data_IF_346381980262
#
_entry.id   IF_346381980262
#
_cell.length_a   1.000
_cell.length_b   1.000
_cell.length_c   1.000
_cell.angle_alpha   90.00
_cell.angle_beta   90.00
_cell.angle_gamma   90.00
#
_symmetry.space_group_name_H-M   'P 1'
#
loop_
_entity.id
_entity.type
_entity.pdbx_description
1 polymer ?
#
# COMPACT_ATOMS: atom_id res chain seq x y z
N UNK A 1 1.05 5.78 16.70
CA UNK A 1 0.73 5.05 15.41
C UNK A 1 0.60 5.98 14.15
N UNK A 2 0.94 5.49 13.46
CA UNK A 2 1.21 6.38 11.99
C UNK A 2 -0.34 6.30 11.12
N UNK A 3 -0.71 7.76 11.16
CA UNK A 3 -1.94 8.28 10.68
C UNK A 3 -2.14 7.71 9.33
N UNK A 4 -3.01 6.94 8.51
CA UNK A 4 -2.82 6.90 7.03
C UNK A 4 -3.91 7.00 6.46
N UNK A 5 -3.89 7.76 5.17
CA UNK A 5 -4.59 8.67 4.92
C UNK A 5 -4.94 8.13 3.48
N UNK A 6 -6.13 7.20 3.14
CA UNK A 6 -6.11 6.22 1.46
C UNK A 6 -7.32 7.72 0.60
N UNK A 7 -6.76 8.10 -0.29
CA UNK A 7 -7.42 8.88 -1.43
C UNK A 7 -7.73 7.38 -2.27
N UNK A 8 -8.83 6.97 -2.60
CA UNK A 8 -9.15 6.32 -3.19
C UNK A 8 -10.22 6.49 -4.30
N UNK A 9 -10.08 6.19 -5.84
CA UNK A 9 -10.52 6.51 -6.89
C UNK A 9 -11.33 5.19 -7.46
N UNK A 10 -11.99 4.95 -7.42
CA UNK A 10 -13.33 3.75 -8.58
C UNK A 10 -14.32 3.73 -8.76
N UNK A 11 -14.59 3.98 -10.24
CA UNK A 11 -16.08 4.20 -10.75
C UNK A 11 -17.28 3.63 -10.22
N UNK A 12 -16.53 2.15 -9.85
CA UNK A 12 -18.20 1.49 -9.25
C UNK A 12 -17.14 0.73 -7.90
N UNK A 13 -17.23 0.58 -7.23
CA UNK A 13 -15.99 0.06 -5.47
C UNK A 13 -17.61 -1.49 -5.36
N UNK A 14 -18.90 -0.83 -5.61
CA UNK A 14 -19.51 -2.27 -5.53
C UNK A 14 -19.34 -3.41 -6.27
N UNK A 15 -19.00 -3.21 -7.33
CA UNK A 15 -18.67 -4.22 -8.89
C UNK A 15 -17.34 -4.34 -8.65
N UNK A 16 -16.35 -4.05 -7.69
CA UNK A 16 -14.92 -4.63 -7.86
C UNK A 16 -14.91 -5.37 -6.84
N UNK A 17 -14.76 -6.61 -6.59
CA UNK A 17 -13.75 -7.49 -5.96
C UNK A 17 -12.93 -6.70 -5.13
N UNK A 18 -12.01 -6.47 -5.84
CA UNK A 18 -10.38 -6.36 -5.54
C UNK A 18 -10.87 -5.23 -4.45
N UNK A 19 -11.32 -3.87 -4.89
CA UNK A 19 -11.59 -3.02 -3.87
C UNK A 19 -12.52 -2.73 -2.94
N UNK A 20 -13.32 -4.02 -2.96
CA UNK A 20 -14.41 -4.69 -1.88
C UNK A 20 -13.01 -5.41 -0.73
N UNK A 21 -12.31 -5.92 -1.24
CA UNK A 21 -11.59 -7.25 -0.57
C UNK A 21 -10.66 -5.89 0.04
N UNK A 22 -10.27 -4.96 -0.31
CA UNK A 22 -9.13 -4.46 0.89
C UNK A 22 -9.91 -3.28 1.23
N UNK A 23 -10.73 -2.97 1.06
CA UNK A 23 -11.82 -2.25 2.05
C UNK A 23 -12.27 -2.81 2.91
N UNK A 24 -12.46 -3.76 2.99
CA UNK A 24 -12.79 -5.12 4.19
C UNK A 24 -11.68 -5.52 5.27
N UNK A 25 -10.30 -5.76 4.27
CA UNK A 25 -9.36 -5.83 5.50
C UNK A 25 -9.11 -4.30 6.52
N UNK A 26 -9.50 -3.08 6.03
CA UNK A 26 -9.14 -2.27 7.24
C UNK A 26 -10.27 -1.23 7.78
N UNK A 27 -11.48 -2.68 7.73
CA UNK A 27 -12.57 -1.96 8.52
C UNK A 27 -12.51 -2.50 9.95
N UNK A 28 -12.54 -1.13 10.74
CA UNK A 28 -12.47 -1.07 12.21
C UNK A 28 -10.89 -0.50 12.61
N UNK A 29 -9.80 0.02 11.30
CA UNK A 29 -8.56 0.28 11.53
C UNK A 29 -8.65 1.89 12.19
N UNK A 30 -8.72 2.22 13.63
CA UNK A 30 -9.01 3.69 13.73
C UNK A 30 -8.14 4.72 13.41
N UNK A 31 -6.40 4.00 12.87
CA UNK A 31 -5.64 4.76 12.43
C UNK A 31 -5.61 4.90 10.68
N UNK A 32 -6.55 4.74 9.96
CA UNK A 32 -6.86 4.28 8.88
C UNK A 32 -8.22 5.34 8.31
N UNK A 33 -7.95 6.28 7.50
CA UNK A 33 -8.83 7.15 7.11
C UNK A 33 -8.70 6.79 5.40
N UNK A 34 -10.14 7.00 4.91
CA UNK A 34 -10.73 6.64 3.81
C UNK A 34 -11.10 8.06 3.16
N UNK A 35 -10.43 8.46 2.22
CA UNK A 35 -11.65 9.28 1.15
C UNK A 35 -11.88 8.60 -0.34
N UNK A 36 -13.11 8.04 -0.23
CA UNK A 36 -13.70 7.89 -1.72
C UNK A 36 -14.16 8.93 -2.46
N UNK A 37 -13.44 9.11 -3.18
CA UNK A 37 -13.59 11.01 -4.30
C UNK A 37 -14.83 11.06 -5.38
N UNK A 38 -14.92 9.37 -5.73
CA UNK A 38 -16.43 9.26 -6.32
C UNK A 38 -17.85 9.61 -5.90
N UNK A 39 -17.85 8.87 -4.55
CA UNK A 39 -18.32 9.28 -3.38
C UNK A 39 -18.66 10.80 -2.89
N UNK A 40 -17.80 11.12 -2.39
CA UNK A 40 -17.68 12.65 -2.21
C UNK A 40 -17.85 13.31 -3.20
N UNK A 41 -17.76 13.16 -4.59
CA UNK A 41 -18.25 14.47 -5.77
C UNK A 41 -19.78 14.16 -5.77
N UNK A 42 -20.39 12.61 -5.73
CA UNK A 42 -21.66 12.25 -5.73
C UNK A 42 -22.48 13.41 -4.83
N UNK A 43 -22.01 13.51 -3.94
CA UNK A 43 -22.71 13.96 -2.60
C UNK A 43 -22.68 15.73 -3.21
N UNK A 44 -22.02 16.35 -4.32
CA UNK A 44 -21.87 17.39 -4.31
C UNK A 44 -22.45 18.43 -5.62
N UNK A 45 -23.11 19.45 -5.91
CA UNK A 45 -23.93 19.84 -6.74
C UNK A 45 -22.93 20.47 -7.79
N UNK A 46 -21.82 21.20 -7.53
CA UNK A 46 -20.28 21.91 -7.93
C UNK A 46 -19.43 20.83 -9.07
N UNK A 47 -19.74 19.44 -8.71
CA UNK A 47 -18.50 18.73 -8.65
C UNK A 47 -17.09 18.89 -8.58
N UNK A 48 -16.92 19.66 -6.99
CA UNK A 48 -15.77 20.06 -6.93
C UNK A 48 -15.25 19.78 -5.74
N UNK A 49 -13.94 19.62 -5.33
CA UNK A 49 -14.15 18.93 -4.01
C UNK A 49 -13.78 20.46 -3.21
N UNK A 50 -14.13 20.00 -1.91
CA UNK A 50 -14.29 21.40 -0.84
C UNK A 50 -12.64 21.15 -0.25
N UNK A 51 -11.33 21.99 -0.93
CA UNK A 51 -10.37 21.85 -1.08
C UNK A 51 -9.79 22.71 0.58
N UNK A 52 -10.74 22.75 1.56
CA UNK A 52 -10.13 23.23 2.70
C UNK A 52 -10.34 21.58 4.00
N UNK A 53 -11.37 21.10 3.51
CA UNK A 53 -11.88 19.79 4.02
C UNK A 53 -10.51 18.24 3.24
N UNK A 54 -10.36 18.99 2.16
CA UNK A 54 -9.09 17.67 1.71
C UNK A 54 -7.76 17.95 2.28
N UNK A 55 -7.56 19.14 2.47
CA UNK A 55 -6.13 19.67 2.96
C UNK A 55 -6.30 19.45 4.08
N UNK A 56 -7.14 20.00 5.35
CA UNK A 56 -7.49 19.16 6.67
C UNK A 56 -7.05 17.83 6.71
N UNK A 57 -7.42 16.74 6.23
CA UNK A 57 -7.30 15.59 5.64
C UNK A 57 -5.92 15.52 5.54
N UNK A 58 -5.25 15.87 4.53
CA UNK A 58 -3.35 15.39 4.51
C UNK A 58 -3.12 16.53 4.99
N UNK A 59 -3.23 17.61 5.95
CA UNK A 59 -2.61 17.92 7.08
C UNK A 59 -1.95 17.06 8.63
N UNK A 60 -3.27 16.24 8.65
CA UNK A 60 -3.47 15.27 10.23
C UNK A 60 -2.97 14.20 9.67
N UNK A 61 -2.76 13.51 8.08
CA UNK A 61 -2.18 12.14 7.62
C UNK A 61 -0.88 12.46 7.96
N UNK A 62 0.06 11.36 8.35
CA UNK A 62 1.52 11.29 8.67
C UNK A 62 1.68 10.57 7.37
N UNK A 63 1.24 9.30 6.41
CA UNK A 63 1.25 8.67 5.60
C UNK A 63 -0.09 8.78 4.26
N UNK A 64 -0.05 9.51 2.99
CA UNK A 64 -0.50 9.67 1.63
C UNK A 64 -0.82 8.27 0.88
N UNK A 65 -1.93 7.51 0.93
CA UNK A 65 -2.10 6.48 -0.21
C UNK A 65 -2.99 7.01 -1.59
N UNK A 66 -2.50 7.34 -2.20
CA UNK A 66 -3.30 7.08 -3.49
C UNK A 66 -3.70 5.61 -3.83
N UNK A 67 -4.75 5.48 -3.69
CA UNK A 67 -5.71 3.71 -4.15
C UNK A 67 -6.62 4.01 -5.66
N UNK A 68 -5.72 3.08 -6.70
CA UNK A 68 -6.87 3.47 -7.95
C UNK A 68 -6.47 2.15 -8.56
N UNK A 69 -7.81 1.40 -9.65
CA UNK A 69 -7.17 0.86 -10.77
C UNK A 69 -6.69 1.41 -11.90
N UNK A 70 -5.55 0.88 -12.44
CA UNK A 70 -4.50 1.39 -13.70
C UNK A 70 -5.21 0.91 -14.70
N UNK A 71 -6.50 2.20 -15.68
CA UNK A 71 -6.67 1.98 -16.12
C UNK A 71 -6.65 2.67 -17.14
N UNK A 72 -5.56 2.50 -18.39
CA UNK A 72 -4.68 3.27 -19.74
C UNK A 72 -3.74 3.67 -19.29
N UNK A 73 -2.81 3.03 -18.34
CA UNK A 73 -1.25 3.65 -17.53
C UNK A 73 -1.55 4.40 -16.95
N UNK A 74 -2.55 4.88 -16.36
CA UNK A 74 -3.11 6.00 -15.35
C UNK A 74 -4.04 5.88 -14.20
N UNK A 75 -4.42 6.75 -13.66
CA UNK A 75 -5.34 6.63 -12.52
C UNK A 75 -6.72 7.54 -13.24
N UNK A 76 -7.61 6.79 -12.70
CA UNK A 76 -9.00 7.47 -12.62
C UNK A 76 -9.37 9.28 -12.98
N UNK A 77 -10.04 9.42 -13.90
CA UNK A 77 -10.06 11.26 -14.19
C UNK A 77 -10.28 12.08 -12.54
N UNK A 78 -11.11 11.33 -12.29
CA UNK A 78 -11.36 11.99 -10.59
C UNK A 78 -10.08 11.83 -9.56
N UNK A 79 -9.68 11.09 -9.67
CA UNK A 79 -8.22 11.02 -9.29
C UNK A 79 -7.48 12.04 -9.27
N UNK A 80 -7.29 12.39 -11.25
CA UNK A 80 -6.57 13.71 -11.49
C UNK A 80 -7.21 14.94 -11.27
N UNK A 81 -8.81 15.20 -11.02
CA UNK A 81 -9.32 16.31 -10.83
C UNK A 81 -8.98 16.31 -9.23
N UNK A 82 -8.86 15.45 -8.29
CA UNK A 82 -8.78 15.51 -6.74
C UNK A 82 -7.16 15.99 -7.13
N UNK A 83 -6.15 15.55 -7.55
CA UNK A 83 -4.63 16.18 -7.33
C UNK A 83 -4.80 17.73 -7.73
N UNK A 84 -5.33 17.87 -8.58
CA UNK A 84 -5.23 19.48 -9.35
C UNK A 84 -6.49 20.43 -8.66
N UNK A 85 -6.95 19.98 -8.00
CA UNK A 85 -7.72 21.16 -7.25
C UNK A 85 -7.48 21.09 -6.03
N UNK A 86 -6.93 20.07 -5.38
CA UNK A 86 -6.61 20.20 -4.08
C UNK A 86 -4.93 20.13 -3.57
N UNK A 87 -4.08 19.60 -4.22
CA UNK A 87 -2.55 20.23 -4.21
C UNK A 87 -1.99 20.94 -4.91
N UNK A 88 -1.16 21.89 -4.08
CA UNK A 88 -0.42 23.36 -4.09
C UNK A 88 0.66 23.39 -3.57
N UNK A 89 1.02 24.03 -4.14
CA UNK A 89 2.70 24.14 -3.99
C UNK A 89 2.89 25.05 -2.44
N UNK A 90 1.81 25.75 -2.05
CA UNK A 90 1.82 26.31 -0.54
C UNK A 90 1.66 24.79 0.50
N UNK A 91 0.97 23.76 -0.08
CA UNK A 91 1.04 22.90 1.25
C UNK A 91 2.30 22.19 1.69
N UNK A 92 3.65 22.47 0.83
CA UNK A 92 5.21 22.42 0.95
C UNK A 92 5.59 23.55 1.81
N UNK A 93 5.12 24.62 2.11
CA UNK A 93 5.78 25.09 3.29
C UNK A 93 5.17 25.46 4.40
N UNK A 94 4.48 24.37 5.09
CA UNK A 94 3.59 24.64 6.47
C UNK A 94 4.05 23.09 7.10
N UNK A 95 4.27 21.76 6.18
CA UNK A 95 4.08 20.60 6.84
C UNK A 95 4.87 19.89 7.29
N UNK A 96 5.21 19.02 8.23
CA UNK A 96 6.14 17.73 8.52
C UNK A 96 5.95 17.09 7.06
N UNK A 97 7.59 16.24 6.82
CA UNK A 97 7.24 15.18 5.92
C UNK A 97 6.71 14.25 5.91
N UNK A 98 5.84 14.02 4.73
CA UNK A 98 4.93 12.40 4.92
C UNK A 98 5.62 11.45 4.14
N UNK A 99 4.95 10.53 4.16
CA UNK A 99 5.01 9.16 3.62
C UNK A 99 3.97 9.29 2.06
N UNK A 100 4.46 8.94 1.24
CA UNK A 100 3.67 8.70 0.12
C UNK A 100 3.48 7.84 -0.59
N UNK A 101 2.61 6.97 -0.47
CA UNK A 101 2.49 5.63 -1.70
C UNK A 101 1.66 5.27 -2.51
N UNK A 102 1.92 4.51 -3.05
CA UNK A 102 0.80 4.18 -4.49
C UNK A 102 0.21 2.52 -4.02
N UNK A 103 -0.67 1.94 -4.33
CA UNK A 103 -1.85 1.08 -4.60
C UNK A 103 -2.75 1.01 -5.56
N UNK A 104 -1.74 0.10 -6.56
CA UNK A 104 -3.00 0.00 -7.84
C UNK A 104 -3.21 -1.91 -8.04
N UNK A 105 -4.32 -1.92 -8.32
CA UNK A 105 -5.09 -2.74 -9.08
C UNK A 105 -4.46 -2.23 -10.70
N UNK A 106 -4.14 -3.99 -11.27
CA UNK A 106 -3.54 -4.46 -12.82
C UNK A 106 -4.47 -5.64 -13.16
N UNK A 107 -5.21 -5.47 -14.04
CA UNK A 107 -6.16 -6.81 -14.57
C UNK A 107 -5.40 -7.54 -15.78
N UNK A 108 -4.07 -6.95 -16.17
CA UNK A 108 -2.86 -7.67 -17.22
C UNK A 108 -1.78 -8.09 -15.69
N UNK A 109 -1.42 -9.29 -16.81
CA UNK A 109 -0.29 -9.98 -16.49
C UNK A 109 1.31 -9.37 -16.26
N UNK A 110 1.97 -9.92 -14.75
CA UNK A 110 3.04 -8.88 -14.20
C UNK A 110 4.02 -8.57 -15.41
N UNK A 111 4.30 -9.81 -15.70
CA UNK A 111 5.11 -10.11 -16.84
C UNK A 111 4.86 -9.37 -18.25
N UNK A 112 3.48 -8.63 -18.47
CA UNK A 112 3.17 -7.59 -19.61
C UNK A 112 4.30 -6.41 -19.10
N UNK A 113 4.31 -5.73 -17.79
CA UNK A 113 5.51 -4.74 -17.36
C UNK A 113 6.55 -4.98 -16.96
N UNK A 114 7.18 -5.28 -17.96
CA UNK A 114 8.31 -5.60 -18.14
C UNK A 114 9.37 -5.00 -19.48
N UNK A 115 10.51 -4.75 -19.83
CA UNK A 115 11.39 -4.70 -20.84
C UNK A 115 11.38 -5.88 -21.62
N UNK A 116 10.89 -5.32 -22.90
CA UNK A 116 10.73 -6.75 -23.84
C UNK A 116 9.40 -7.49 -23.54
N UNK A 117 8.45 -6.97 -22.33
CA UNK A 117 6.83 -7.34 -22.25
C UNK A 117 6.17 -6.60 -23.44
N UNK A 118 4.44 -6.80 -23.77
CA UNK A 118 3.71 -6.22 -24.39
C UNK A 118 3.42 -4.84 -24.01
N UNK A 119 3.71 -4.46 -23.19
CA UNK A 119 3.88 -2.94 -22.60
C UNK A 119 5.00 -2.60 -23.02
N UNK A 120 6.10 -3.41 -22.75
CA UNK A 120 7.58 -2.29 -23.06
C UNK A 120 7.99 -1.75 -22.14
N UNK A 121 7.30 -1.24 -20.77
CA UNK A 121 8.02 -0.58 -19.61
C UNK A 121 7.72 -0.99 -18.14
N UNK A 122 8.29 -0.58 -17.80
CA UNK A 122 7.86 -1.56 -15.93
C UNK A 122 6.85 -0.80 -15.42
N UNK A 123 6.32 -1.06 -14.49
CA UNK A 123 5.22 -0.50 -13.62
C UNK A 123 5.67 0.70 -12.83
N UNK A 124 6.35 0.37 -12.30
CA UNK A 124 7.81 1.86 -11.38
C UNK A 124 7.82 3.18 -12.41
N UNK A 125 8.00 2.29 -13.88
CA UNK A 125 8.55 3.80 -15.25
C UNK A 125 6.89 4.33 -15.14
N UNK A 126 5.87 3.43 -14.97
CA UNK A 126 4.73 4.12 -16.16
C UNK A 126 3.76 5.04 -14.58
N UNK A 127 4.42 4.96 -13.27
CA UNK A 127 4.25 5.47 -12.15
C UNK A 127 5.12 6.87 -11.83
N UNK A 128 6.08 6.88 -13.05
CA UNK A 128 6.81 8.09 -12.62
C UNK A 128 6.88 9.54 -12.47
N UNK A 129 5.19 9.75 -13.05
CA UNK A 129 4.25 11.06 -12.65
C UNK A 129 4.45 10.85 -11.41
N UNK A 130 3.77 10.15 -10.36
CA UNK A 130 3.32 10.45 -8.88
C UNK A 130 4.77 10.57 -7.98
N UNK A 131 5.86 9.84 -8.59
CA UNK A 131 7.03 10.24 -7.95
C UNK A 131 8.15 11.58 -8.10
N UNK A 132 7.70 11.77 -9.06
CA UNK A 132 7.75 13.49 -9.06
C UNK A 132 7.22 14.43 -8.65
N UNK A 133 5.61 14.02 -8.69
CA UNK A 133 4.90 14.71 -7.35
C UNK A 133 4.93 14.70 -5.99
N UNK A 134 5.42 13.41 -6.14
CA UNK A 134 5.97 13.21 -4.44
C UNK A 134 7.49 14.42 -4.24
N UNK A 135 8.25 13.89 -5.07
CA UNK A 135 9.54 14.98 -4.84
C UNK A 135 9.40 16.05 -4.88
N UNK A 136 8.23 16.67 -5.56
CA UNK A 136 8.07 18.28 -5.78
C UNK A 136 7.21 18.96 -4.33
N UNK A 137 6.32 18.22 -3.36
CA UNK A 137 6.02 17.92 -2.22
C UNK A 137 7.08 17.77 -0.93
N UNK A 138 7.90 17.50 -1.45
CA UNK A 138 8.96 17.11 -0.29
C UNK A 138 8.82 15.49 0.36
N UNK A 139 7.73 15.26 -0.34
CA UNK A 139 6.86 13.83 0.51
C UNK A 139 8.36 12.43 0.11
N UNK A 140 8.46 11.59 1.13
CA UNK A 140 8.94 10.72 0.96
C UNK A 140 8.56 9.24 -0.08
N UNK A 141 8.53 9.00 -1.31
CA UNK A 141 8.04 8.41 -2.68
C UNK A 141 8.21 6.66 -1.68
N UNK A 142 6.99 5.66 -1.52
CA UNK A 142 7.27 4.50 -1.32
C UNK A 142 7.23 3.59 -2.66
N UNK A 143 8.14 2.27 -2.42
CA UNK A 143 8.05 1.24 -3.43
C UNK A 143 6.06 1.08 -3.96
N UNK A 144 5.64 1.31 -4.73
CA UNK A 144 4.34 0.90 -5.43
C UNK A 144 3.98 -0.16 -5.06
N UNK A 145 2.84 -0.52 -3.92
CA UNK A 145 2.21 -1.60 -3.46
C UNK A 145 1.25 -2.23 -5.24
N UNK A 146 1.55 -2.89 -6.04
CA UNK A 146 1.14 -3.56 -7.28
C UNK A 146 0.14 -4.67 -7.05
N UNK A 147 -0.81 -4.72 -6.84
CA UNK A 147 -1.77 -5.97 -7.24
C UNK A 147 -2.25 -6.95 -8.99
N UNK A 148 -1.54 -7.53 -9.58
CA UNK A 148 -1.56 -7.94 -10.37
C UNK A 148 -3.21 -8.97 -10.82
N UNK A 149 -3.99 -9.05 -11.49
CA UNK A 149 -4.63 -10.15 -11.91
C UNK A 149 -5.89 -10.57 -10.01
N UNK A 150 -6.14 -9.58 -9.65
CA UNK A 150 -6.78 -9.99 -8.76
C UNK A 150 -7.96 -11.46 -8.04
N UNK A 151 -8.26 -10.92 -9.68
CA UNK A 151 -9.55 -12.19 -9.86
C UNK A 151 -8.92 -13.47 -10.06
N UNK A 152 -7.86 -13.94 -10.44
CA UNK A 152 -7.29 -14.87 -10.54
C UNK A 152 -6.01 -15.39 -9.35
N UNK A 153 -6.15 -14.90 -8.37
CA UNK A 153 -5.83 -15.02 -7.11
C UNK A 153 -5.64 -16.44 -6.21
N UNK A 154 -5.59 -17.43 -6.10
CA UNK A 154 -5.88 -18.13 -4.82
C UNK A 154 -6.21 -17.89 -3.79
N UNK A 155 -7.14 -18.68 -2.67
CA UNK A 155 -7.03 -18.25 -1.58
C UNK A 155 -6.08 -17.46 -1.02
N UNK A 156 -5.02 -18.77 -0.74
CA UNK A 156 -3.72 -18.41 -0.24
C UNK A 156 -2.80 -17.49 -0.39
N UNK A 157 -3.05 -16.48 -1.79
CA UNK A 157 -2.50 -15.37 -2.42
C UNK A 157 -3.28 -14.22 -1.87
N UNK A 158 -4.85 -14.16 -1.79
CA UNK A 158 -5.40 -13.14 -1.30
C UNK A 158 -5.56 -12.96 0.30
N UNK A 159 -5.19 -14.47 0.85
CA UNK A 159 -4.59 -14.28 2.38
C UNK A 159 -3.36 -13.44 2.30
N UNK A 160 -2.24 -13.70 1.68
CA UNK A 160 -0.94 -12.89 1.90
C UNK A 160 -0.90 -12.00 1.30
N UNK A 161 -1.87 -11.30 0.31
CA UNK A 161 -2.15 -10.16 -0.80
C UNK A 161 -2.71 -9.18 0.81
N UNK A 162 -3.68 -9.73 1.81
CA UNK A 162 -4.12 -9.00 3.10
C UNK A 162 -3.14 -9.01 3.86
N UNK A 163 -1.84 -9.28 4.25
CA UNK A 163 -1.13 -9.37 5.46
C UNK A 163 -0.38 -8.20 4.35
N UNK A 164 0.24 -8.19 2.90
CA UNK A 164 1.01 -7.49 2.79
C UNK A 164 0.35 -5.98 2.94
N UNK A 165 -0.77 -6.05 2.24
CA UNK A 165 -1.23 -4.54 2.04
C UNK A 165 -1.72 -3.54 3.80
N UNK A 166 -2.28 -4.40 4.40
CA UNK A 166 -2.30 -3.92 6.30
C UNK A 166 -0.40 -3.73 6.49
N UNK A 167 0.24 -4.03 6.05
CA UNK A 167 1.45 -3.72 6.36
C UNK A 167 2.25 -2.42 5.74
N UNK A 168 1.82 -2.75 4.72
CA UNK A 168 2.03 -1.60 3.21
C UNK A 168 1.72 -0.13 3.79
N UNK A 169 0.06 -0.24 4.14
CA UNK A 169 -0.33 0.68 5.12
C UNK A 169 0.01 1.61 6.64
N UNK A 170 0.49 0.34 7.24
CA UNK A 170 0.83 0.52 8.50
C UNK A 170 2.49 1.33 8.65
N UNK A 171 3.65 0.37 7.16
CA UNK A 171 4.78 0.79 7.50
C UNK A 171 5.51 0.92 6.23
N UNK A 172 4.56 1.04 4.97
CA UNK A 172 5.39 1.91 3.72
C UNK A 172 6.42 1.12 3.36
N UNK A 173 6.67 -0.27 4.13
CA UNK A 173 7.97 -0.70 3.71
C UNK A 173 7.55 -2.42 2.92
N UNK A 174 8.36 -3.19 2.21
CA UNK A 174 7.76 -4.82 2.05
C UNK A 174 8.85 -5.72 2.48
N UNK A 175 10.18 -4.73 3.59
CA UNK A 175 10.96 -6.24 4.17
C UNK A 175 10.27 -6.72 4.80
N UNK A 176 10.43 -8.31 4.42
CA UNK A 176 10.11 -9.61 5.15
C UNK A 176 10.36 -9.77 6.49
N UNK A 177 11.65 -9.12 7.05
CA UNK A 177 11.97 -9.55 8.47
C UNK A 177 11.52 -8.65 9.31
N UNK A 178 11.47 -7.46 9.07
CA UNK A 178 10.17 -6.53 9.53
C UNK A 178 8.54 -6.56 9.40
N UNK A 179 7.98 -7.49 8.84
CA UNK A 179 7.37 -7.41 8.64
C UNK A 179 6.69 -8.56 9.43
N UNK A 180 7.70 -9.68 9.22
CA UNK A 180 7.39 -10.90 10.64
C UNK A 180 7.22 -10.27 11.95
N UNK A 181 8.04 -9.32 12.16
CA UNK A 181 8.07 -8.91 13.74
C UNK A 181 6.68 -8.10 13.59
N UNK A 182 6.08 -7.08 13.25
CA UNK A 182 5.04 -6.27 12.96
C UNK A 182 3.64 -7.17 12.98
N UNK A 183 3.88 -8.57 12.44
CA UNK A 183 2.71 -9.90 12.49
C UNK A 183 2.55 -10.16 13.85
N UNK A 184 4.10 -10.62 14.92
CA UNK A 184 3.79 -10.51 15.61
C UNK A 184 3.25 -9.96 16.74
N UNK A 185 3.47 -8.95 16.60
CA UNK A 185 3.06 -8.13 17.43
C UNK A 185 1.32 -7.23 17.55
N UNK A 186 1.37 -7.27 16.37
CA UNK A 186 -0.39 -7.07 15.94
C UNK A 186 -1.12 -8.16 16.47
N UNK A 187 -0.62 -9.25 16.67
CA UNK A 187 -1.28 -10.69 16.66
C UNK A 187 -1.39 -10.63 18.39
N UNK A 188 -0.33 -10.24 18.90
CA UNK A 188 -0.56 -9.69 20.65
C UNK A 188 -1.89 -9.17 20.49
N UNK A 189 -2.57 -7.82 19.77
CA UNK A 189 -3.71 -7.29 20.68
C UNK A 189 -4.73 -8.32 19.69
N UNK A 190 -4.90 -9.54 19.66
CA UNK A 190 -5.58 -10.51 19.44
C UNK A 190 -5.71 -11.46 20.57
N UNK A 191 -6.10 -11.23 21.92
CA UNK A 191 -6.03 -12.17 22.78
C UNK A 191 -7.27 -13.46 22.88
N UNK A 192 -7.15 -14.29 21.97
CA UNK A 192 -7.51 -15.41 22.26
C UNK A 192 -6.56 -16.76 21.80
N UNK A 193 -6.82 -17.96 22.30
CA UNK A 193 -6.25 -19.52 23.01
C UNK A 193 -5.40 -19.39 21.73
N UNK A 194 -6.11 -19.27 20.23
CA UNK A 194 -5.98 -19.71 19.03
C UNK A 194 -4.37 -18.60 18.39
N UNK A 195 -5.11 -17.11 18.58
CA UNK A 195 -3.87 -16.38 18.09
C UNK A 195 -2.67 -16.40 18.47
N UNK A 196 -3.00 -16.97 20.27
CA UNK A 196 -1.52 -17.26 21.11
C UNK A 196 -0.77 -18.48 20.55
N UNK A 197 -1.69 -19.72 20.43
CA UNK A 197 -0.85 -20.75 19.79
C UNK A 197 -0.37 -20.43 18.15
N UNK A 198 -1.04 -19.48 17.42
CA UNK A 198 -0.09 -19.29 15.99
C UNK A 198 1.19 -18.50 16.09
N UNK A 199 0.58 -17.73 17.60
CA UNK A 199 2.02 -16.81 17.80
C UNK A 199 3.19 -17.50 17.69
N UNK A 200 2.90 -18.61 19.10
CA UNK A 200 4.08 -18.94 20.22
C UNK A 200 4.99 -19.88 18.52
N UNK A 201 4.12 -20.75 17.83
CA UNK A 201 4.34 -21.03 16.65
C UNK A 201 5.45 -20.63 15.31
N UNK A 202 4.98 -19.17 15.54
CA UNK A 202 5.58 -18.66 14.51
C UNK A 202 7.24 -17.99 15.15
N UNK A 203 7.44 -17.82 16.51
CA UNK A 203 8.35 -17.70 17.34
C UNK A 203 9.27 -18.94 16.71
N UNK A 204 8.72 -20.13 17.33
CA UNK A 204 9.49 -21.45 16.86
C UNK A 204 10.19 -21.48 15.71
N UNK A 205 9.53 -21.20 14.76
CA UNK A 205 9.43 -21.31 13.31
C UNK A 205 11.10 -20.16 13.11
N UNK A 206 10.67 -19.15 13.07
CA UNK A 206 11.86 -18.04 13.50
C UNK A 206 12.83 -18.49 14.05
N UNK A 207 12.91 -18.97 14.96
CA UNK A 207 14.14 -19.69 15.80
C UNK A 207 14.97 -20.58 15.22
N UNK A 208 13.92 -21.39 14.52
CA UNK A 208 14.64 -22.38 13.55
C UNK A 208 15.57 -21.98 12.59
N UNK A 209 14.52 -20.99 12.01
CA UNK A 209 15.48 -20.23 10.66
C UNK A 209 16.69 -19.57 11.25
N UNK A 210 16.82 -18.98 11.82
CA UNK A 210 17.94 -18.13 12.15
C UNK A 210 19.33 -19.26 12.61
N UNK A 211 18.97 -20.45 13.05
CA UNK A 211 19.64 -21.32 13.72
C UNK A 211 20.48 -21.88 12.54
N UNK A 212 19.35 -21.82 11.65
CA UNK A 212 20.03 -22.45 10.10
C UNK A 212 20.42 -21.80 9.11
N UNK A 213 20.44 -20.45 9.36
CA UNK A 213 20.92 -18.94 8.70
C UNK A 213 22.55 -18.91 9.24
N UNK A 214 22.30 -19.41 10.41
CA UNK A 214 23.66 -19.22 11.23
C UNK A 214 24.64 -20.53 10.87
N UNK A 215 24.32 -21.60 11.08
CA UNK A 215 24.57 -23.22 10.21
C UNK A 215 25.24 -22.87 9.11
N UNK A 216 24.42 -22.16 8.24
CA UNK A 216 24.99 -21.89 6.78
C UNK A 216 26.18 -20.98 6.78
N UNK A 217 26.18 -20.11 7.35
CA UNK A 217 27.30 -18.80 7.08
C UNK A 217 28.37 -19.89 7.82
N UNK A 218 28.31 -20.52 8.62
CA UNK A 218 29.26 -20.94 9.34
C UNK A 218 30.02 -21.89 8.24
N UNK A 219 29.33 -23.10 7.50
CA UNK A 219 29.48 -23.84 6.65
C UNK A 219 29.95 -22.85 5.34
N UNK A 220 29.58 -21.42 4.97
CA UNK A 220 30.38 -20.76 4.20
C UNK A 220 31.79 -20.18 4.62
N UNK A 221 31.91 -20.14 5.50
CA UNK A 221 32.97 -19.44 5.92
C UNK A 221 34.15 -20.43 5.85
N UNK A 222 33.96 -21.53 6.26
CA UNK A 222 34.97 -23.13 6.24
C UNK A 222 35.18 -23.70 4.26
N UNK A 223 34.21 -23.50 3.63
CA UNK A 223 34.54 -23.39 2.05
C UNK A 223 35.84 -22.67 1.10
N UNK A 224 35.58 -21.16 2.29
CA UNK A 224 36.31 -19.84 1.89
C UNK A 224 38.11 -20.24 2.20
N UNK A 225 38.36 -21.29 2.84
CA UNK A 225 39.96 -21.65 3.30
C UNK A 225 40.64 -22.63 2.82
N UNK A 226 40.06 -22.66 1.62
CA UNK A 226 41.39 -22.88 0.81
C UNK A 226 42.03 -22.48 -0.59
#
# INVERSE_FOLDING_TARGET
MTKTLIIMSHPDVAQSSSQQFLLAAINGEEQIQIRHLEAILAEREDYHFDKTIERACLQEADRIILQFPFYWYQCPSVMKQWMDEVLTLNLLQKGKKKEFGIVVTVGAKKDRYTAGGSVGFGIEELLRPYQALANQLGWNYQTPFVIYQFQYLSESKKQQLLVDYLYYLENGSQQFNEKEQWMLERMGYYENTHTQQVREWIVELKQEREELVMMLSEMGNEADGF
#
